data_IF_461849204846
#
_entry.id   IF_461849204846
#
_cell.length_a   1.000
_cell.length_b   1.000
_cell.length_c   1.000
_cell.angle_alpha   90.00
_cell.angle_beta   90.00
_cell.angle_gamma   90.00
#
_symmetry.space_group_name_H-M   'P 1'
#
loop_
_entity.id
_entity.type
_entity.pdbx_description
1 polymer ?
#
# COMPACT_ATOMS: atom_id res chain seq x y z
N UNK A 1 -26.64 8.03 -4.59
CA UNK A 1 -25.72 6.80 -5.08
C UNK A 1 -25.96 5.87 -4.33
N UNK A 2 -26.16 4.31 -5.34
CA UNK A 2 -26.72 2.92 -4.42
C UNK A 2 -25.68 3.01 -3.59
N UNK A 3 -25.82 2.40 -2.66
CA UNK A 3 -25.12 1.45 -0.67
C UNK A 3 -23.92 0.78 -1.75
N UNK A 4 -23.79 -0.18 -2.81
CA UNK A 4 -22.60 -0.58 -3.61
C UNK A 4 -21.63 0.20 -4.16
N UNK A 5 -22.54 1.84 -4.48
CA UNK A 5 -21.73 2.62 -5.27
C UNK A 5 -20.94 3.52 -3.82
N UNK A 6 -21.44 3.76 -2.55
CA UNK A 6 -20.80 4.23 -1.36
C UNK A 6 -19.72 3.77 -1.15
N UNK A 7 -19.68 2.28 -0.62
CA UNK A 7 -18.84 1.20 -0.24
C UNK A 7 -17.69 0.83 -1.32
N UNK A 8 -17.82 1.33 -2.99
CA UNK A 8 -16.85 1.22 -3.82
C UNK A 8 -15.80 2.68 -3.73
N UNK A 9 -16.46 3.73 -3.46
CA UNK A 9 -15.93 4.93 -3.40
C UNK A 9 -15.29 4.79 -1.96
N UNK A 10 -15.52 4.35 -0.94
CA UNK A 10 -14.90 4.18 0.69
C UNK A 10 -13.41 3.21 0.11
N UNK A 11 -13.67 2.11 -0.58
CA UNK A 11 -12.56 1.19 -0.83
C UNK A 11 -11.73 1.81 -1.40
N UNK A 12 -11.70 2.53 -2.67
CA UNK A 12 -11.18 3.15 -3.57
C UNK A 12 -10.20 4.24 -2.95
N UNK A 13 -10.74 5.09 -2.46
CA UNK A 13 -10.21 6.32 -1.39
C UNK A 13 -9.53 5.57 -0.35
N UNK A 14 -9.43 4.66 0.25
CA UNK A 14 -8.61 3.41 1.07
C UNK A 14 -7.16 2.85 0.52
N UNK A 15 -7.82 2.58 -1.24
CA UNK A 15 -6.68 2.06 -1.61
C UNK A 15 -5.70 3.11 -2.77
N UNK A 16 -6.18 4.40 -2.75
CA UNK A 16 -5.26 5.52 -2.95
C UNK A 16 -4.37 6.03 -1.88
N UNK A 17 -4.84 5.94 -0.68
CA UNK A 17 -4.12 6.32 0.59
C UNK A 17 -2.63 5.19 0.51
N UNK A 18 -3.46 3.92 0.59
CA UNK A 18 -2.44 3.06 0.57
C UNK A 18 -1.26 3.25 -0.64
N UNK A 19 -1.39 3.25 -1.64
CA UNK A 19 -0.63 3.52 -3.26
C UNK A 19 0.29 4.83 -2.64
N UNK A 20 -0.68 6.10 -1.98
CA UNK A 20 0.35 7.16 -1.52
C UNK A 20 1.09 7.09 -0.49
N UNK A 21 0.75 6.43 0.47
CA UNK A 21 2.05 6.18 1.39
C UNK A 21 3.14 6.04 0.76
N UNK A 22 2.89 4.51 0.12
CA UNK A 22 3.94 3.70 -0.53
C UNK A 22 5.00 4.65 -1.65
N UNK A 23 4.05 5.45 -2.07
CA UNK A 23 5.13 6.25 -3.14
C UNK A 23 5.84 7.58 -2.43
N UNK A 24 5.00 7.89 -1.34
CA UNK A 24 5.79 8.76 -0.03
C UNK A 24 7.11 7.80 0.22
N UNK A 25 6.84 6.71 0.26
CA UNK A 25 8.01 6.19 0.82
C UNK A 25 9.50 6.07 0.09
N UNK A 26 8.71 5.58 -1.36
CA UNK A 26 9.42 5.88 -2.60
C UNK A 26 10.55 6.83 -2.82
N UNK A 27 9.64 7.54 -2.50
CA UNK A 27 10.24 9.26 -2.97
C UNK A 27 11.17 9.61 -2.24
N UNK A 28 10.67 9.14 -0.65
CA UNK A 28 11.80 9.29 0.34
C UNK A 28 12.88 8.88 0.69
N UNK A 29 13.19 7.40 0.00
CA UNK A 29 14.48 6.72 0.21
C UNK A 29 15.08 6.71 -1.09
N UNK A 30 14.74 7.71 -2.05
CA UNK A 30 15.49 7.98 -3.71
C UNK A 30 15.99 9.13 -3.55
N UNK A 31 17.13 9.05 -4.60
CA UNK A 31 18.21 10.51 -4.25
C UNK A 31 17.28 11.07 -5.65
N UNK A 32 16.82 12.42 -5.63
CA UNK A 32 16.32 13.21 -6.67
C UNK A 32 17.28 14.07 -7.24
N UNK A 33 17.38 13.75 -9.16
CA UNK A 33 18.23 14.14 -9.82
C UNK A 33 18.05 15.58 -10.43
N UNK A 34 18.69 16.08 -11.16
CA UNK A 34 18.68 17.53 -11.78
C UNK A 34 17.84 17.73 -12.66
N UNK A 35 17.01 16.70 -13.36
CA UNK A 35 16.25 15.97 -14.13
C UNK A 35 14.30 16.04 -13.73
N UNK A 36 14.33 15.51 -12.90
CA UNK A 36 13.36 15.88 -11.85
C UNK A 36 12.74 14.21 -11.94
N UNK A 37 13.71 13.05 -12.43
CA UNK A 37 13.49 11.87 -12.25
C UNK A 37 14.55 11.65 -10.51
N UNK A 38 14.14 10.33 -10.23
CA UNK A 38 14.48 9.87 -8.97
C UNK A 38 15.16 9.04 -9.68
N UNK A 39 16.80 8.74 -8.76
CA UNK A 39 17.26 7.04 -8.26
C UNK A 39 16.96 6.58 -7.07
N UNK A 40 16.17 5.12 -7.17
CA UNK A 40 16.15 4.72 -6.12
C UNK A 40 17.44 3.48 -5.87
N UNK A 41 17.72 3.05 -4.64
CA UNK A 41 18.84 2.70 -3.92
C UNK A 41 19.00 1.39 -4.67
N UNK A 42 20.13 0.70 -4.87
CA UNK A 42 19.99 -0.74 -5.75
C UNK A 42 19.68 -1.85 -4.11
N UNK A 43 19.85 -1.87 -3.25
CA UNK A 43 19.29 -2.66 -2.83
C UNK A 43 17.67 -2.42 -1.93
N UNK A 44 16.95 -1.21 -2.39
CA UNK A 44 15.30 -1.35 -1.96
C UNK A 44 15.21 -2.14 -3.31
N UNK A 45 15.59 -1.50 -4.91
CA UNK A 45 15.32 -2.24 -5.71
C UNK A 45 15.59 -3.66 -5.75
N UNK A 46 16.75 -4.45 -5.45
CA UNK A 46 17.08 -5.79 -4.92
C UNK A 46 15.77 -6.73 -4.20
N UNK A 47 15.14 -5.79 -3.14
CA UNK A 47 14.35 -6.13 -2.30
C UNK A 47 12.87 -6.22 -2.67
N UNK A 48 12.65 -5.01 -2.99
CA UNK A 48 11.13 -4.80 -3.58
C UNK A 48 10.91 -5.77 -4.56
N UNK A 49 11.70 -6.04 -5.96
CA UNK A 49 11.82 -7.02 -6.42
C UNK A 49 11.56 -8.33 -6.23
N UNK A 50 12.31 -9.16 -5.12
CA UNK A 50 12.61 -10.17 -4.28
C UNK A 50 10.65 -10.40 -4.32
N UNK A 51 10.22 -9.53 -3.20
CA UNK A 51 9.26 -9.95 -2.42
C UNK A 51 7.93 -9.53 -3.64
N UNK A 52 7.89 -8.64 -4.88
CA UNK A 52 7.13 -8.91 -5.48
C UNK A 52 6.63 -9.81 -6.43
N UNK A 53 8.16 -10.64 -6.31
CA UNK A 53 8.14 -12.50 -6.99
C UNK A 53 8.03 -13.01 -5.89
N UNK A 54 7.62 -13.25 -4.85
CA UNK A 54 7.59 -13.73 -3.66
C UNK A 54 6.42 -14.05 -3.53
N UNK A 55 5.82 -15.23 -3.31
CA UNK A 55 4.43 -15.15 -2.45
C UNK A 55 4.01 -14.83 -1.44
N UNK A 56 3.01 -14.13 -0.72
CA UNK A 56 2.72 -14.19 0.10
C UNK A 56 3.06 -15.27 1.13
N UNK A 57 2.97 -16.17 1.58
CA UNK A 57 2.97 -17.63 2.08
C UNK A 57 4.72 -17.71 2.15
N UNK A 58 5.56 -17.26 1.70
CA UNK A 58 7.16 -17.70 1.44
C UNK A 58 7.60 -16.69 1.87
N UNK A 59 6.87 -15.24 2.03
CA UNK A 59 7.76 -13.71 2.72
C UNK A 59 8.25 -14.16 3.96
N UNK A 60 9.17 -13.20 4.51
CA UNK A 60 9.36 -13.31 5.90
C UNK A 60 8.50 -12.85 6.93
N UNK A 61 8.02 -12.68 8.02
CA UNK A 61 6.96 -12.42 8.75
C UNK A 61 7.30 -11.26 9.17
N UNK A 62 8.66 -10.56 9.02
CA UNK A 62 8.23 -8.92 9.05
C UNK A 62 8.01 -8.22 7.70
N UNK A 63 8.36 -8.95 6.44
CA UNK A 63 7.51 -8.74 5.30
C UNK A 63 5.82 -8.52 5.21
N UNK A 64 5.26 -9.31 5.88
CA UNK A 64 3.85 -9.80 6.40
C UNK A 64 3.21 -9.09 6.88
N UNK A 65 4.35 -8.33 7.61
CA UNK A 65 3.56 -7.47 8.92
C UNK A 65 2.92 -6.28 7.95
N UNK A 66 3.54 -5.99 7.26
CA UNK A 66 3.36 -4.47 6.38
C UNK A 66 2.67 -4.95 5.29
N UNK A 67 1.94 -6.26 4.83
CA UNK A 67 0.97 -6.71 4.16
C UNK A 67 0.07 -6.41 5.13
N UNK A 68 -0.07 -7.41 6.41
CA UNK A 68 -0.78 -6.88 7.52
C UNK A 68 -2.04 -6.23 7.58
N UNK A 69 -0.71 -4.81 8.00
CA UNK A 69 -0.90 -3.57 8.08
C UNK A 69 -1.75 -2.47 6.73
N UNK A 70 -1.57 -3.31 6.14
CA UNK A 70 -2.34 -2.64 4.99
C UNK A 70 -3.75 -3.78 4.61
N UNK A 71 -3.72 -4.35 4.96
CA UNK A 71 -5.25 -4.95 4.73
C UNK A 71 -5.93 -4.75 6.01
N UNK A 72 -5.73 -4.81 7.29
CA UNK A 72 -6.05 -4.13 8.57
C UNK A 72 -7.10 -2.73 8.07
N UNK A 73 -6.52 -1.76 7.00
CA UNK A 73 -7.04 -0.27 6.54
C UNK A 73 -8.26 -0.59 6.25
N UNK A 74 -8.21 -1.66 4.72
CA UNK A 74 -9.28 -1.99 4.01
C UNK A 74 -10.15 -3.01 4.86
N UNK A 75 -10.31 -3.49 5.78
CA UNK A 75 -11.11 -3.90 6.73
C UNK A 75 -11.78 -3.07 7.90
N UNK A 76 -11.36 -2.12 7.93
CA UNK A 76 -11.95 -0.54 8.43
C UNK A 76 -12.57 0.18 7.72
N UNK A 77 -12.24 -0.20 6.21
CA UNK A 77 -13.27 0.54 5.34
C UNK A 77 -14.37 0.12 4.74
N UNK A 78 -14.50 -1.73 5.47
CA UNK A 78 -15.49 -2.42 4.73
C UNK A 78 -16.15 -2.03 6.65
N UNK A 79 -15.84 -2.20 7.48
CA UNK A 79 -16.63 -2.05 8.88
C UNK A 79 -17.16 -0.72 9.11
N UNK A 80 -17.27 -0.02 8.46
CA UNK A 80 -17.75 1.75 8.49
C UNK A 80 -19.23 1.68 7.61
N UNK A 81 -19.14 0.28 7.03
CA UNK A 81 -20.69 0.09 6.22
C UNK A 81 -21.63 0.16 7.49
N UNK A 82 -21.24 -0.27 8.73
CA UNK A 82 -22.25 -1.13 9.65
C UNK A 82 -22.31 -0.38 11.10
N UNK A 83 -21.86 1.04 11.55
CA UNK A 83 -22.23 1.36 12.82
C UNK A 83 -23.77 1.92 12.38
N UNK A 84 -25.08 1.09 12.79
CA UNK A 84 -26.14 0.41 13.66
C UNK A 84 -25.84 0.71 15.05
N UNK A 85 -25.65 0.85 15.85
CA UNK A 85 -25.11 1.55 17.59
C UNK A 85 -24.35 1.50 17.94
#
# INVERSE_FOLDING_TARGET
MSENNQLLERLAATQHEIWAHWMEYLFSVSRANPDGSVTIPAEKVARWRTQMHTTYAALAESEKESDREQAVKVLSALDDSGRID
#
